data_IF_247522731721
#
_entry.id   IF_247522731721
#
_cell.length_a   1.000
_cell.length_b   1.000
_cell.length_c   1.000
_cell.angle_alpha   90.00
_cell.angle_beta   90.00
_cell.angle_gamma   90.00
#
_symmetry.space_group_name_H-M   'P 1'
#
loop_
_entity.id
_entity.type
_entity.pdbx_description
1 polymer ?
#
# COMPACT_ATOMS: atom_id res chain seq x y z
N UNK A 1 4.48 -5.23 -12.18
CA UNK A 1 3.62 -5.78 -11.10
C UNK A 1 4.62 -6.49 -9.79
N UNK A 2 5.59 -7.63 -10.57
CA UNK A 2 6.89 -8.53 -9.99
C UNK A 2 7.34 -7.61 -8.93
N UNK A 3 8.10 -6.47 -9.28
CA UNK A 3 8.64 -5.74 -8.39
C UNK A 3 7.79 -5.36 -6.84
N UNK A 4 6.49 -4.98 -7.07
CA UNK A 4 5.61 -4.72 -6.04
C UNK A 4 5.47 -5.57 -5.49
N UNK A 5 4.59 -6.79 -6.16
CA UNK A 5 4.33 -8.28 -5.57
C UNK A 5 5.56 -8.79 -4.45
N UNK A 6 7.07 -8.69 -5.06
CA UNK A 6 7.99 -8.74 -3.80
C UNK A 6 7.84 -7.98 -3.20
N UNK A 7 7.74 -6.74 -3.11
CA UNK A 7 7.71 -5.86 -1.63
C UNK A 7 6.57 -6.07 -0.69
N UNK A 8 5.61 -6.31 -1.10
CA UNK A 8 3.90 -6.94 -0.53
C UNK A 8 4.34 -8.02 -0.07
N UNK A 9 5.11 -9.32 -0.28
CA UNK A 9 5.78 -10.69 0.29
C UNK A 9 6.93 -10.55 1.01
N UNK A 10 7.20 -9.40 0.82
CA UNK A 10 8.29 -9.49 2.14
C UNK A 10 7.98 -8.88 3.34
N UNK A 11 8.68 -10.69 4.03
CA UNK A 11 7.92 -10.49 5.36
C UNK A 11 8.43 -9.43 6.75
N UNK A 12 9.15 -8.69 6.32
CA UNK A 12 9.63 -7.67 7.02
C UNK A 12 8.37 -6.46 6.90
N UNK A 13 8.06 -6.42 5.31
CA UNK A 13 6.76 -5.54 5.10
C UNK A 13 5.39 -5.95 5.77
N UNK A 14 5.53 -7.08 5.32
CA UNK A 14 4.02 -7.99 6.55
C UNK A 14 4.65 -8.17 8.26
N UNK A 15 5.27 -7.79 8.83
CA UNK A 15 5.43 -7.68 10.05
C UNK A 15 5.12 -6.18 10.47
N UNK A 16 5.63 -4.69 9.43
CA UNK A 16 5.44 -3.47 9.61
C UNK A 16 3.61 -3.81 9.71
N UNK A 17 3.39 -4.30 8.53
CA UNK A 17 1.51 -4.23 8.41
C UNK A 17 0.63 -4.54 9.80
N UNK A 18 1.44 -5.76 9.88
CA UNK A 18 0.94 -6.74 11.11
C UNK A 18 1.07 -5.20 13.00
N UNK A 19 2.19 -4.83 12.74
CA UNK A 19 2.52 -3.92 14.02
C UNK A 19 1.19 -2.71 14.08
N UNK A 20 1.07 -2.32 12.75
CA UNK A 20 0.20 -1.29 12.24
C UNK A 20 -1.62 -1.55 12.62
N UNK A 21 -1.64 -3.05 11.77
CA UNK A 21 -2.70 -3.67 12.16
C UNK A 21 -3.10 -3.61 13.89
N UNK A 22 -2.60 -3.87 14.54
CA UNK A 22 -2.04 -4.23 16.12
C UNK A 22 -2.40 -2.98 16.66
N UNK A 23 -1.85 -1.50 16.35
CA UNK A 23 -2.09 -0.48 16.77
C UNK A 23 -3.73 0.07 16.37
N UNK A 24 -4.23 -0.27 15.08
CA UNK A 24 -5.73 -0.09 14.93
C UNK A 24 -6.51 -0.93 15.87
N UNK A 25 -6.44 -1.73 16.00
CA UNK A 25 -6.79 -2.92 16.68
C UNK A 25 -7.35 -2.43 18.07
N UNK A 26 -6.22 -1.36 18.55
CA UNK A 26 -6.23 -1.09 19.94
C UNK A 26 -6.91 -0.15 20.25
N UNK A 27 -7.57 0.73 19.08
CA UNK A 27 -7.96 1.61 18.76
C UNK A 27 -9.63 1.17 18.14
N UNK A 28 -9.69 0.46 18.38
CA UNK A 28 -11.04 -0.35 18.16
C UNK A 28 -11.40 -1.17 16.56
N UNK A 29 -10.29 -0.86 15.88
CA UNK A 29 -10.62 -0.98 14.15
C UNK A 29 -9.75 -2.68 13.94
N UNK A 30 -10.60 -3.19 13.05
CA UNK A 30 -9.86 -4.60 13.05
C UNK A 30 -9.70 -4.40 11.82
N UNK A 31 -8.73 -3.80 11.00
CA UNK A 31 -7.99 -3.98 9.51
C UNK A 31 -6.99 -4.63 9.48
N UNK A 32 -6.91 -5.59 8.30
CA UNK A 32 -6.17 -6.93 8.17
C UNK A 32 -4.82 -6.50 7.24
N UNK A 33 -5.27 -4.56 6.64
CA UNK A 33 -3.92 -4.33 5.92
C UNK A 33 -4.30 -2.79 5.56
N UNK A 34 -3.45 -1.97 5.54
CA UNK A 34 -3.69 -0.86 5.73
C UNK A 34 -4.62 -0.30 4.81
N UNK A 35 -4.54 -0.71 3.46
CA UNK A 35 -5.32 0.35 2.29
C UNK A 35 -6.25 -0.29 1.50
N UNK A 36 -6.30 -1.14 1.93
CA UNK A 36 -7.84 -2.33 0.77
C UNK A 36 -8.54 -1.88 1.94
N UNK A 37 -8.14 -2.54 3.20
CA UNK A 37 -9.40 -2.75 4.62
C UNK A 37 -10.02 -1.13 5.15
N UNK A 38 -9.40 -0.36 4.90
CA UNK A 38 -9.64 1.04 5.00
C UNK A 38 -11.04 1.44 3.49
N UNK A 39 -10.30 1.23 2.69
CA UNK A 39 -10.84 1.49 1.27
C UNK A 39 -12.45 1.00 1.26
N UNK A 40 -11.94 -0.69 1.75
CA UNK A 40 -13.19 -1.09 1.52
C UNK A 40 -14.67 -1.04 2.74
N UNK A 41 -13.98 -0.63 4.15
CA UNK A 41 -15.07 -0.17 5.59
C UNK A 41 -16.16 1.20 4.68
N UNK A 42 -15.53 1.87 3.40
CA UNK A 42 -16.30 2.89 3.28
C UNK A 42 -16.94 2.63 1.72
N UNK A 43 -16.41 2.27 1.05
CA UNK A 43 -17.04 1.92 -0.39
C UNK A 43 -18.09 1.39 -0.49
N UNK A 44 -18.76 0.68 0.42
CA UNK A 44 -20.22 -0.11 0.01
C UNK A 44 -21.01 0.93 0.60
N UNK A 45 -20.76 2.15 1.67
CA UNK A 45 -21.85 2.70 2.44
C UNK A 45 -21.71 4.12 1.94
N UNK A 46 -20.87 4.73 0.96
CA UNK A 46 -20.44 5.65 -0.45
C UNK A 46 -21.75 5.26 -0.89
N UNK A 47 -21.59 4.50 -1.46
CA UNK A 47 -22.15 4.06 -2.74
C UNK A 47 -23.90 3.71 -2.51
N UNK A 48 -24.24 3.55 -1.24
CA UNK A 48 -25.37 3.11 -0.83
C UNK A 48 -25.76 5.05 -0.59
N UNK A 49 -24.94 5.43 -0.26
CA UNK A 49 -25.33 6.83 -0.12
C UNK A 49 -25.75 7.80 -1.21
N UNK A 50 -24.95 7.14 -2.23
CA UNK A 50 -24.60 7.79 -3.26
C UNK A 50 -26.40 7.83 -4.66
N UNK A 51 -26.82 6.46 -4.19
CA UNK A 51 -27.89 5.99 -4.66
C UNK A 51 -28.82 6.63 -4.36
N UNK A 52 -29.10 7.35 -3.17
CA UNK A 52 -29.99 8.07 -2.16
C UNK A 52 -29.83 9.32 -1.53
N UNK A 53 -29.25 10.30 -2.17
CA UNK A 53 -28.36 11.10 -1.93
C UNK A 53 -29.17 11.98 -0.53
N UNK A 54 -28.46 11.61 0.38
CA UNK A 54 -28.49 12.45 1.93
C UNK A 54 -27.01 12.81 2.12
N UNK A 55 -27.43 14.32 2.28
CA UNK A 55 -26.24 15.55 2.60
C UNK A 55 -25.86 15.05 4.46
N UNK A 56 -26.98 14.82 4.61
CA UNK A 56 -26.85 14.44 6.88
C UNK A 56 -25.73 13.44 6.65
N UNK A 57 -26.22 12.12 5.89
CA UNK A 57 -25.15 11.18 6.30
C UNK A 57 -24.28 10.82 5.39
N UNK A 58 -24.08 11.56 4.63
CA UNK A 58 -22.90 11.94 3.79
C UNK A 58 -21.56 12.49 4.46
N UNK A 59 -22.54 13.50 5.57
CA UNK A 59 -21.52 14.64 6.86
C UNK A 59 -20.77 13.97 7.93
N UNK A 60 -21.90 12.77 8.19
CA UNK A 60 -21.70 11.63 9.71
C UNK A 60 -20.71 10.62 8.92
N UNK A 61 -20.50 10.00 7.68
CA UNK A 61 -19.72 8.97 6.98
C UNK A 61 -18.51 9.49 7.16
N UNK A 62 -18.29 11.25 6.58
CA UNK A 62 -17.22 11.61 6.76
C UNK A 62 -16.08 11.65 7.80
N UNK A 63 -17.12 12.22 8.73
CA UNK A 63 -16.68 12.33 10.01
C UNK A 63 -15.51 11.22 10.70
N UNK A 64 -16.56 10.17 10.70
CA UNK A 64 -15.70 9.03 10.64
C UNK A 64 -14.77 8.79 10.11
N UNK A 65 -14.80 8.79 8.59
CA UNK A 65 -13.56 8.86 7.45
C UNK A 65 -12.40 9.27 8.55
N UNK A 66 -12.77 10.62 8.83
CA UNK A 66 -11.47 11.54 9.42
C UNK A 66 -11.15 10.91 10.63
N UNK A 67 -12.14 10.49 11.97
CA UNK A 67 -11.87 9.66 13.02
C UNK A 67 -10.65 8.25 12.81
N UNK A 68 -11.09 7.24 11.80
CA UNK A 68 -10.27 6.49 11.00
C UNK A 68 -8.64 7.03 10.66
N UNK A 69 -8.93 7.96 10.05
CA UNK A 69 -7.80 8.25 8.83
C UNK A 69 -6.57 9.07 10.05
N UNK A 70 -7.20 9.59 11.28
CA UNK A 70 -6.31 10.30 12.53
C UNK A 70 -5.66 8.96 12.94
N UNK A 71 -6.65 8.17 13.05
CA UNK A 71 -5.76 6.65 14.08
C UNK A 71 -5.19 6.20 12.88
N UNK A 72 -4.89 6.23 11.59
CA UNK A 72 -4.04 5.21 10.38
C UNK A 72 -2.91 6.27 10.90
N UNK A 73 -2.83 7.54 10.90
CA UNK A 73 -1.96 8.54 11.09
C UNK A 73 -0.93 8.22 12.35
N UNK A 74 -1.33 8.18 13.61
CA UNK A 74 -0.68 7.94 14.37
C UNK A 74 -0.20 6.55 14.71
N UNK A 75 -0.62 5.28 13.79
CA UNK A 75 -0.61 3.73 13.95
C UNK A 75 0.81 3.96 13.07
N UNK A 76 0.48 4.53 11.69
CA UNK A 76 1.53 4.60 10.97
C UNK A 76 2.97 5.51 11.32
N UNK A 77 3.05 6.55 12.07
CA UNK A 77 3.82 7.60 11.89
C UNK A 77 5.45 6.96 12.97
N UNK A 78 5.16 5.66 13.87
CA UNK A 78 6.46 5.59 14.02
C UNK A 78 6.70 4.10 13.33
N UNK A 79 6.43 4.13 12.43
CA UNK A 79 6.78 2.86 11.01
C UNK A 79 7.12 3.80 9.78
N UNK A 80 7.12 4.62 9.52
CA UNK A 80 7.48 5.34 8.62
C UNK A 80 9.11 5.35 7.80
N UNK A 81 10.24 5.42 9.01
CA UNK A 81 11.32 5.29 8.32
C UNK A 81 11.85 3.56 8.11
N UNK A 82 10.77 2.87 8.85
CA UNK A 82 11.42 1.40 8.27
C UNK A 82 10.97 1.05 7.07
N UNK A 83 9.15 1.79 7.15
CA UNK A 83 8.91 1.53 5.81
C UNK A 83 9.48 2.21 4.48
N UNK A 84 9.89 3.23 4.99
CA UNK A 84 10.71 4.17 3.77
C UNK A 84 12.23 3.69 3.67
N UNK A 85 12.68 2.45 5.07
CA UNK A 85 14.33 2.29 4.26
C UNK A 85 13.69 0.80 3.57
N UNK A 86 12.83 0.01 3.85
CA UNK A 86 12.51 -1.12 3.30
C UNK A 86 12.21 -0.96 1.66
N UNK A 87 11.73 0.10 1.41
CA UNK A 87 10.97 0.45 0.03
C UNK A 87 11.81 0.92 -0.96
N UNK A 88 13.05 1.37 -0.08
CA UNK A 88 14.10 2.10 -1.05
C UNK A 88 15.23 0.62 -1.15
N UNK A 89 15.21 -0.43 -0.57
CA UNK A 89 16.24 -1.11 -0.38
C UNK A 89 15.33 -2.23 -2.10
N UNK A 90 14.09 -2.21 -1.95
CA UNK A 90 13.34 -3.23 -2.95
C UNK A 90 13.53 -2.10 -4.51
N UNK A 91 13.45 -0.57 -4.82
CA UNK A 91 13.51 0.17 -5.46
C UNK A 91 14.98 0.07 -6.28
N UNK A 92 16.05 0.38 -5.29
CA UNK A 92 17.25 -0.21 -5.54
C UNK A 92 17.77 -1.58 -6.59
N UNK A 93 17.00 -2.67 -5.88
CA UNK A 93 16.86 -4.16 -6.25
C UNK A 93 16.47 -4.08 -7.80
N UNK A 94 14.82 -3.44 -8.05
CA UNK A 94 14.55 -3.14 -9.24
C UNK A 94 15.34 -2.52 -10.68
N UNK A 95 15.90 -1.52 -9.96
CA UNK A 95 16.62 -0.70 -10.97
C UNK A 95 17.79 -1.56 -10.92
N UNK A 96 18.70 -2.37 -10.29
CA UNK A 96 19.69 -3.39 -10.71
C UNK A 96 19.40 -4.33 -11.74
N UNK A 97 18.32 -4.56 -10.99
CA UNK A 97 16.95 -5.96 -11.89
C UNK A 97 17.09 -5.42 -13.61
N UNK A 98 16.82 -4.33 -13.73
CA UNK A 98 16.66 -3.65 -14.99
C UNK A 98 17.67 -3.47 -15.85
N UNK A 99 18.74 -3.15 -15.09
CA UNK A 99 20.38 -2.56 -15.55
C UNK A 99 21.14 -4.12 -16.17
N UNK A 100 20.66 -5.11 -15.52
CA UNK A 100 21.09 -6.42 -15.71
C UNK A 100 20.47 -6.61 -17.15
N UNK A 101 18.87 -6.47 -17.45
CA UNK A 101 18.66 -6.80 -18.57
C UNK A 101 18.46 -5.75 -19.88
N UNK A 102 19.15 -4.28 -19.41
CA UNK A 102 19.65 -3.99 -20.66
C UNK A 102 20.92 -4.22 -20.86
N UNK A 103 21.65 -4.55 -20.26
CA UNK A 103 23.38 -5.58 -20.51
C UNK A 103 22.82 -6.99 -21.35
N UNK A 104 21.97 -7.90 -20.79
CA UNK A 104 21.63 -8.66 -21.71
C UNK A 104 20.83 -7.95 -23.06
N UNK A 105 19.93 -7.63 -22.92
CA UNK A 105 19.69 -7.18 -24.49
C UNK A 105 20.79 -6.44 -25.81
N UNK A 106 21.39 -5.85 -24.63
CA UNK A 106 22.92 -5.33 -25.55
C UNK A 106 23.68 -6.63 -26.35
N UNK A 107 23.75 -7.27 -25.53
CA UNK A 107 24.44 -8.59 -25.99
C UNK A 107 23.46 -9.54 -27.02
N UNK A 108 22.12 -9.85 -26.85
CA UNK A 108 21.33 -10.06 -27.83
C UNK A 108 21.58 -9.49 -29.05
N UNK A 109 21.17 -8.14 -29.28
CA UNK A 109 21.44 -7.24 -30.01
C UNK A 109 22.92 -7.29 -30.94
N UNK A 110 23.65 -7.17 -30.02
CA UNK A 110 24.94 -7.62 -30.68
C UNK A 110 25.31 -8.78 -31.58
N UNK A 111 24.47 -10.13 -31.26
CA UNK A 111 24.98 -11.20 -31.48
C UNK A 111 24.11 -11.60 -32.68
N UNK A 112 22.62 -11.15 -32.48
CA UNK A 112 21.16 -11.66 -33.44
C UNK A 112 20.79 -10.49 -34.02
N UNK A 113 21.23 -9.03 -34.10
CA UNK A 113 20.34 -7.91 -34.84
C UNK A 113 21.12 -7.32 -36.02
N UNK A 114 21.63 -8.24 -36.51
CA UNK A 114 22.07 -8.04 -37.77
C UNK A 114 21.48 -8.94 -38.85
N UNK A 115 20.36 -8.88 -39.32
CA UNK A 115 19.84 -9.20 -40.00
C UNK A 115 19.04 -8.34 -41.31
#
# INVERSE_FOLDING_TARGET
>A
MEAFERFNADPRYIELQDTWSRCMAAEGYNFRDRFASIAESFQSRVNELLENYDAAAVAELRAEEIEIMTVDIECVTPLVDDLLELAAEHEKRLVADAAGLFVKFAELEARYGSR
#
